data_IF_609556509876
#
_entry.id   IF_609556509876
#
_cell.length_a   1.000
_cell.length_b   1.000
_cell.length_c   1.000
_cell.angle_alpha   90.00
_cell.angle_beta   90.00
_cell.angle_gamma   90.00
#
_symmetry.space_group_name_H-M   'P 1'
#
loop_
_entity.id
_entity.type
_entity.pdbx_description
1 polymer ?
#
# COMPACT_ATOMS: atom_id res chain seq x y z
N UNK A 1 -13.96 8.75 -3.18
CA UNK A 1 -14.23 9.99 -2.96
C UNK A 1 -15.74 10.19 -3.55
N UNK A 2 -16.12 11.45 -2.52
CA UNK A 2 -17.71 12.58 -2.81
C UNK A 2 -16.69 13.07 -4.32
N UNK A 3 -17.93 13.62 -4.66
CA UNK A 3 -17.37 14.74 -6.20
C UNK A 3 -17.72 16.05 -5.32
N UNK A 4 -17.79 16.58 -4.13
CA UNK A 4 -17.70 17.73 -3.44
C UNK A 4 -16.21 17.71 -2.84
N UNK A 5 -15.80 16.61 -2.51
CA UNK A 5 -14.51 16.46 -2.12
C UNK A 5 -13.29 16.53 -3.28
N UNK A 6 -13.03 15.78 -4.45
CA UNK A 6 -12.70 16.03 -5.44
C UNK A 6 -12.25 17.60 -5.86
N UNK A 7 -13.71 18.24 -6.07
CA UNK A 7 -13.71 19.65 -5.69
C UNK A 7 -13.19 20.43 -4.89
N UNK A 8 -12.73 20.13 -3.77
CA UNK A 8 -12.21 20.79 -2.89
C UNK A 8 -10.53 20.52 -2.88
N UNK A 9 -10.04 19.38 -3.41
CA UNK A 9 -8.88 19.21 -3.53
C UNK A 9 -8.30 19.66 -4.72
N UNK A 10 -9.21 19.65 -5.99
CA UNK A 10 -8.80 20.47 -7.32
C UNK A 10 -8.66 22.07 -7.16
N UNK A 11 -9.38 22.86 -5.96
CA UNK A 11 -9.50 24.11 -5.75
C UNK A 11 -8.10 24.38 -5.26
N UNK A 12 -8.13 23.54 -4.09
CA UNK A 12 -6.60 23.51 -3.28
C UNK A 12 -4.93 23.68 -3.84
N UNK A 13 -5.10 22.71 -5.32
CA UNK A 13 -3.95 22.53 -5.84
C UNK A 13 -4.01 23.92 -6.81
N UNK A 14 -5.03 24.30 -7.05
CA UNK A 14 -4.99 25.98 -7.87
C UNK A 14 -4.47 27.13 -7.02
N UNK A 15 -4.89 26.92 -5.56
CA UNK A 15 -4.60 27.99 -4.41
C UNK A 15 -2.76 27.57 -4.16
N UNK A 16 -2.58 26.74 -4.94
CA UNK A 16 -1.05 26.59 -4.45
C UNK A 16 -0.42 26.50 -5.40
N UNK A 17 0.56 27.30 -5.70
CA UNK A 17 1.58 27.78 -6.18
C UNK A 17 2.69 26.41 -6.77
N UNK A 18 3.29 25.93 -5.82
CA UNK A 18 4.28 24.76 -5.55
C UNK A 18 3.43 23.27 -6.09
N UNK A 19 1.81 23.35 -6.24
CA UNK A 19 1.03 22.31 -7.15
C UNK A 19 0.53 22.45 -7.98
N UNK A 20 0.44 23.69 -8.61
CA UNK A 20 -0.54 24.42 -10.13
C UNK A 20 0.22 23.05 -10.86
N UNK A 21 1.31 22.98 -11.08
CA UNK A 21 1.68 21.83 -12.31
C UNK A 21 1.16 20.38 -12.31
N UNK A 22 0.45 19.87 -10.60
CA UNK A 22 -0.47 18.88 -10.86
C UNK A 22 -1.40 18.69 -11.22
N UNK A 23 -1.88 20.03 -11.59
CA UNK A 23 -3.26 20.42 -12.54
C UNK A 23 -3.40 20.66 -14.22
N UNK A 24 -4.61 19.65 -14.39
CA UNK A 24 -4.37 18.77 -16.10
C UNK A 24 -6.07 19.97 -16.32
N UNK A 25 -6.03 21.07 -17.55
CA UNK A 25 -7.88 20.76 -17.97
C UNK A 25 -8.01 19.72 -18.22
N UNK A 26 -7.71 18.49 -18.97
CA UNK A 26 -8.36 17.32 -18.76
C UNK A 26 -9.02 16.61 -17.34
N UNK A 27 -8.67 17.29 -15.91
CA UNK A 27 -8.96 16.41 -14.90
C UNK A 27 -10.61 17.42 -14.74
N UNK A 28 -10.73 18.31 -15.42
CA UNK A 28 -11.61 19.46 -15.46
C UNK A 28 -13.28 18.79 -16.63
N UNK A 29 -12.28 18.61 -17.46
CA UNK A 29 -13.47 17.71 -18.85
C UNK A 29 -13.69 16.30 -18.17
N UNK A 30 -13.01 15.68 -17.36
CA UNK A 30 -13.57 14.42 -17.42
C UNK A 30 -14.18 14.36 -16.26
N UNK A 31 -14.45 15.49 -14.84
CA UNK A 31 -15.30 15.62 -14.08
C UNK A 31 -16.40 15.84 -14.71
N UNK A 32 -17.05 16.00 -15.69
CA UNK A 32 -18.21 16.02 -16.58
C UNK A 32 -19.06 14.65 -16.34
N UNK A 33 -18.17 13.82 -16.83
CA UNK A 33 -18.37 12.41 -16.72
C UNK A 33 -18.47 11.32 -15.54
N UNK A 34 -18.89 12.41 -14.50
CA UNK A 34 -18.84 11.93 -13.10
C UNK A 34 -19.68 10.31 -13.01
N UNK A 35 -21.22 10.92 -13.52
CA UNK A 35 -22.03 9.86 -13.02
C UNK A 35 -21.79 8.39 -14.03
N UNK A 36 -21.33 8.50 -15.40
CA UNK A 36 -21.12 7.76 -16.22
C UNK A 36 -19.80 6.73 -15.40
N UNK A 37 -19.02 7.51 -15.09
CA UNK A 37 -18.02 7.14 -14.48
C UNK A 37 -18.20 6.08 -13.15
N UNK A 38 -19.44 6.50 -12.46
CA UNK A 38 -19.96 5.81 -11.47
C UNK A 38 -20.80 5.13 -11.40
N UNK A 39 -21.40 5.18 -12.64
CA UNK A 39 -21.85 3.69 -13.43
C UNK A 39 -21.50 2.75 -13.63
N UNK A 40 -19.95 3.18 -14.38
CA UNK A 40 -19.03 1.87 -14.57
C UNK A 40 -18.69 1.49 -13.84
N UNK A 41 -18.09 1.73 -12.58
CA UNK A 41 -17.80 1.40 -11.75
C UNK A 41 -18.65 0.11 -11.28
N UNK A 42 -19.91 0.73 -10.59
CA UNK A 42 -21.05 0.11 -10.10
C UNK A 42 -21.12 -0.96 -10.86
N UNK A 43 -20.92 -1.26 -12.17
CA UNK A 43 -21.18 -2.41 -13.10
C UNK A 43 -20.10 -3.73 -13.14
N UNK A 44 -18.57 -3.21 -13.03
CA UNK A 44 -17.18 -3.43 -13.14
C UNK A 44 -17.28 -4.04 -11.29
N UNK A 45 -18.19 -3.49 -10.47
CA UNK A 45 -17.88 -4.76 -9.05
C UNK A 45 -18.46 -5.33 -8.88
N UNK A 46 -19.64 -5.04 -9.56
CA UNK A 46 -20.78 -6.33 -9.22
C UNK A 46 -20.09 -7.77 -10.44
N UNK A 47 -20.08 -7.37 -11.69
CA UNK A 47 -19.40 -8.26 -12.57
C UNK A 47 -17.87 -8.58 -11.79
N UNK A 48 -17.36 -8.40 -11.21
CA UNK A 48 -15.99 -9.21 -11.05
C UNK A 48 -15.33 -8.91 -9.41
N UNK A 49 -16.09 -8.72 -8.80
CA UNK A 49 -16.03 -9.19 -7.15
C UNK A 49 -16.47 -10.76 -7.40
N UNK A 50 -14.98 -11.25 -6.84
CA UNK A 50 -15.33 -13.01 -6.30
C UNK A 50 -14.98 -13.31 -4.90
N UNK A 51 -15.71 -14.26 -4.13
CA UNK A 51 -15.25 -14.61 -2.89
C UNK A 51 -13.61 -14.85 -2.39
N UNK A 52 -12.83 -15.37 -4.00
CA UNK A 52 -11.75 -15.58 -3.67
C UNK A 52 -10.78 -14.57 -4.11
N UNK A 53 -11.25 -12.88 -4.93
CA UNK A 53 -10.95 -11.69 -5.12
C UNK A 53 -11.47 -10.93 -4.99
N UNK A 54 -12.15 -10.31 -3.63
CA UNK A 54 -13.25 -9.12 -3.49
C UNK A 54 -12.30 -8.45 -3.69
N UNK A 55 -13.50 -7.11 -4.49
CA UNK A 55 -13.31 -6.18 -4.25
C UNK A 55 -13.38 -4.90 -3.17
N UNK A 56 -12.77 -4.29 -2.32
CA UNK A 56 -13.25 -3.25 -1.74
C UNK A 56 -13.23 -2.03 -1.90
N UNK A 57 -14.92 -1.25 -1.62
CA UNK A 57 -14.77 0.03 -1.47
C UNK A 57 -14.59 0.94 -0.24
N UNK A 58 -13.73 1.29 -0.38
CA UNK A 58 -13.17 2.42 1.33
C UNK A 58 -13.72 3.79 0.61
N UNK A 59 -14.25 4.50 1.53
CA UNK A 59 -14.40 6.08 1.80
C UNK A 59 -13.44 6.96 1.80
N UNK A 60 -12.91 7.96 0.63
CA UNK A 60 -11.37 8.75 0.95
C UNK A 60 -11.88 9.76 1.12
N UNK A 61 -13.00 10.50 1.68
CA UNK A 61 -13.09 12.03 1.88
C UNK A 61 -11.91 12.45 2.86
N UNK A 62 -12.23 11.47 4.10
CA UNK A 62 -10.69 11.36 4.77
C UNK A 62 -9.78 10.57 5.05
N UNK A 63 -8.97 11.12 4.52
CA UNK A 63 -7.32 10.07 4.40
C UNK A 63 -7.07 9.45 5.89
N UNK A 64 -7.33 9.63 6.83
CA UNK A 64 -6.85 9.23 7.84
C UNK A 64 -8.00 7.78 8.04
N UNK A 65 -9.35 8.31 7.68
CA UNK A 65 -9.83 6.49 7.84
C UNK A 65 -9.48 5.68 6.66
N UNK A 66 -9.51 6.32 5.34
CA UNK A 66 -9.04 5.49 4.03
C UNK A 66 -7.73 4.47 4.29
N UNK A 67 -6.97 5.60 5.32
CA UNK A 67 -5.48 4.75 5.25
C UNK A 67 -5.55 3.67 6.03
N UNK A 68 -6.46 3.76 7.69
CA UNK A 68 -6.72 3.22 8.48
C UNK A 68 -7.30 1.58 7.98
N UNK A 69 -8.13 1.95 7.22
CA UNK A 69 -9.01 0.53 6.61
C UNK A 69 -8.75 0.07 5.09
N UNK A 70 -7.27 0.38 4.80
CA UNK A 70 -6.83 0.04 4.24
C UNK A 70 -5.50 -1.03 4.64
N UNK A 71 -4.97 0.08 5.78
CA UNK A 71 -3.65 -1.06 6.09
C UNK A 71 -4.58 -2.17 7.21
N UNK A 72 -5.94 -1.76 7.62
CA UNK A 72 -6.62 -3.20 8.34
C UNK A 72 -6.28 -4.34 7.35
N UNK A 73 -7.16 -3.92 6.44
CA UNK A 73 -7.45 -5.45 5.21
C UNK A 73 -6.34 -5.78 4.93
N UNK A 74 -5.30 -5.15 4.45
CA UNK A 74 -4.21 -5.61 4.14
C UNK A 74 -2.95 -6.43 5.30
N UNK A 75 -3.36 -6.15 6.49
CA UNK A 75 -2.80 -6.83 8.35
C UNK A 75 -3.91 -8.44 7.83
N UNK A 76 -5.15 -8.00 7.97
CA UNK A 76 -6.04 -9.82 7.86
C UNK A 76 -5.87 -10.86 6.84
N UNK A 77 -5.16 -10.24 5.49
CA UNK A 77 -5.05 -10.38 4.51
C UNK A 77 -3.55 -11.70 4.72
N UNK A 78 -2.94 -10.58 5.03
CA UNK A 78 -1.01 -11.27 5.70
C UNK A 78 -1.59 -12.24 6.19
N UNK A 79 -2.00 -12.25 7.54
CA UNK A 79 -2.48 -13.24 8.33
C UNK A 79 -2.84 -14.22 8.01
N UNK A 80 -4.19 -13.95 7.49
CA UNK A 80 -4.98 -15.57 6.62
C UNK A 80 -3.59 -16.09 5.67
N UNK A 81 -2.64 -15.24 5.39
CA UNK A 81 -1.87 -16.13 4.65
C UNK A 81 -1.01 -17.27 5.55
N UNK A 82 -0.63 -17.10 6.71
CA UNK A 82 -0.13 -17.44 7.82
C UNK A 82 1.33 -17.47 7.28
N UNK A 83 1.60 -17.01 6.92
CA UNK A 83 3.05 -16.75 6.59
C UNK A 83 4.53 -16.80 7.77
N UNK A 84 5.36 -17.57 7.55
CA UNK A 84 6.13 -18.18 8.79
C UNK A 84 7.83 -18.54 8.04
N UNK A 85 8.44 -17.28 8.79
CA UNK A 85 9.97 -17.43 8.28
C UNK A 85 10.55 -18.80 7.77
N UNK A 86 11.23 -19.49 7.18
CA UNK A 86 11.92 -20.45 6.58
C UNK A 86 12.73 -20.87 8.01
N UNK A 87 12.56 -22.15 8.51
CA UNK A 87 13.19 -22.45 9.70
C UNK A 87 14.28 -23.08 9.23
N UNK A 88 15.23 -23.16 9.15
CA UNK A 88 16.63 -23.63 9.37
C UNK A 88 17.10 -25.31 9.60
N UNK A 89 16.86 -26.05 8.78
CA UNK A 89 17.58 -27.67 9.05
C UNK A 89 18.48 -27.32 10.42
N UNK A 90 18.50 -28.68 11.37
CA UNK A 90 19.82 -28.82 12.16
C UNK A 90 20.87 -28.21 11.70
N UNK A 91 21.39 -28.63 11.08
CA UNK A 91 22.45 -28.88 10.38
C UNK A 91 22.94 -27.33 9.97
N UNK A 92 22.46 -26.74 8.99
CA UNK A 92 22.40 -25.51 8.68
C UNK A 92 22.39 -24.52 10.20
N UNK A 93 21.48 -24.58 11.25
CA UNK A 93 21.41 -23.56 12.13
C UNK A 93 23.04 -24.03 13.23
N UNK A 94 23.74 -25.30 13.26
CA UNK A 94 25.08 -25.75 13.16
C UNK A 94 25.90 -24.79 12.81
N UNK A 95 25.94 -24.71 11.35
CA UNK A 95 26.91 -24.15 10.42
C UNK A 95 26.96 -22.80 10.68
N UNK A 96 25.89 -22.24 10.81
CA UNK A 96 25.44 -20.25 11.59
C UNK A 96 26.58 -20.05 12.77
N UNK A 97 26.44 -21.50 13.52
CA UNK A 97 27.48 -20.88 14.92
C UNK A 97 28.73 -20.94 14.34
N UNK A 98 29.31 -21.82 13.64
CA UNK A 98 30.60 -22.10 13.19
C UNK A 98 30.97 -20.95 12.65
N UNK A 99 30.05 -20.54 11.86
CA UNK A 99 30.71 -18.92 10.98
C UNK A 99 30.59 -17.98 11.69
N UNK A 100 30.02 -17.65 12.73
CA UNK A 100 29.74 -16.57 13.25
C UNK A 100 31.04 -16.88 14.96
N UNK A 101 31.34 -18.31 14.93
CA UNK A 101 32.53 -17.95 15.84
C UNK A 101 33.81 -17.68 15.27
N UNK A 102 33.99 -17.70 13.76
CA UNK A 102 34.55 -17.14 12.61
C UNK A 102 35.11 -15.99 12.93
N UNK A 103 33.74 -15.43 12.26
CA UNK A 103 33.98 -13.86 12.60
C UNK A 103 34.06 -12.81 13.81
N UNK A 104 33.62 -13.94 14.64
CA UNK A 104 34.53 -13.16 16.09
C UNK A 104 35.52 -13.24 16.80
N UNK A 105 36.51 -14.31 15.99
CA UNK A 105 38.31 -14.74 16.09
C UNK A 105 38.82 -13.58 15.18
N UNK A 106 37.93 -12.93 14.01
CA UNK A 106 38.61 -12.31 13.06
C UNK A 106 39.11 -10.88 13.98
N UNK A 107 37.21 -10.49 14.36
CA UNK A 107 37.26 -9.08 15.16
C UNK A 107 38.62 -9.09 16.38
N UNK A 108 38.68 -9.76 16.70
CA UNK A 108 39.30 -10.08 18.06
C UNK A 108 41.21 -9.77 17.31
N UNK A 109 41.49 -10.36 16.22
CA UNK A 109 42.33 -10.28 15.93
C UNK A 109 43.05 -9.10 15.20
N UNK A 110 41.76 -8.29 14.54
CA UNK A 110 41.77 -6.80 14.16
C UNK A 110 42.17 -5.83 15.15
N UNK A 111 41.52 -6.21 16.61
CA UNK A 111 41.38 -5.10 17.97
C UNK A 111 43.33 -4.98 18.22
N UNK A 112 44.12 -6.64 18.05
CA UNK A 112 45.37 -6.67 18.29
C UNK A 112 46.33 -5.73 17.48
N UNK A 113 46.26 -5.74 16.46
CA UNK A 113 47.36 -4.86 15.66
C UNK A 113 46.83 -3.47 15.59
#
# INVERSE_FOLDING_TARGET
MSKEEQKKRFLKRLDRKEKNWKFSSADLEERQYWDCYMDAYGKLLTKTSTDYAPWYVIPADHKWFMRYAVSNIICERLEELQMSYLQLSKEETEQLKIYREHIMKEEEESKKK
#
